data_IF_630136859965
#
_entry.id   IF_630136859965
#
_cell.length_a   1.000
_cell.length_b   1.000
_cell.length_c   1.000
_cell.angle_alpha   90.00
_cell.angle_beta   90.00
_cell.angle_gamma   90.00
#
_symmetry.space_group_name_H-M   'P 1'
#
loop_
_entity.id
_entity.type
_entity.pdbx_description
1 polymer ?
#
# COMPACT_ATOMS: atom_id res chain seq x y z
N UNK A 1 9.31 -0.50 -24.49
CA UNK A 1 7.83 -1.27 -23.05
C UNK A 1 9.11 -2.49 -22.89
N UNK A 2 9.40 -1.91 -21.19
CA UNK A 2 9.92 -2.65 -20.45
C UNK A 2 9.74 -4.04 -20.10
N UNK A 3 9.57 -5.31 -20.42
CA UNK A 3 9.54 -6.24 -20.23
C UNK A 3 10.35 -6.73 -18.12
N UNK A 4 9.39 -7.74 -17.95
CA UNK A 4 10.39 -8.50 -16.41
C UNK A 4 11.03 -9.26 -17.60
N UNK A 5 12.51 -9.99 -17.06
CA UNK A 5 13.64 -10.65 -17.55
C UNK A 5 12.25 -11.94 -17.74
N UNK A 6 12.89 -13.05 -19.11
CA UNK A 6 12.22 -13.92 -18.69
C UNK A 6 12.68 -14.77 -17.94
N UNK A 7 14.02 -15.04 -17.86
CA UNK A 7 15.18 -15.29 -16.75
C UNK A 7 13.96 -15.16 -15.24
N UNK A 8 13.70 -14.69 -14.95
CA UNK A 8 12.57 -14.46 -13.77
C UNK A 8 11.24 -14.60 -14.13
N UNK A 9 10.80 -14.00 -14.95
CA UNK A 9 9.15 -14.25 -15.03
C UNK A 9 8.78 -16.11 -14.99
N UNK A 10 9.25 -16.69 -15.98
CA UNK A 10 9.54 -17.74 -15.66
C UNK A 10 9.21 -18.89 -14.41
N UNK A 11 10.04 -18.57 -13.93
CA UNK A 11 10.32 -19.14 -12.36
C UNK A 11 8.76 -18.27 -10.97
N UNK A 12 8.96 -16.78 -11.31
CA UNK A 12 8.06 -16.55 -10.81
C UNK A 12 6.36 -17.23 -11.09
N UNK A 13 6.23 -17.07 -12.33
CA UNK A 13 4.85 -17.72 -12.53
C UNK A 13 4.43 -19.17 -12.33
N UNK A 14 5.70 -20.16 -12.98
CA UNK A 14 5.32 -21.44 -12.51
C UNK A 14 5.76 -21.62 -10.97
N UNK A 15 5.71 -20.89 -9.60
CA UNK A 15 5.92 -21.15 -8.50
C UNK A 15 4.68 -20.47 -7.91
N UNK A 16 3.99 -19.88 -8.71
CA UNK A 16 2.35 -19.57 -8.26
C UNK A 16 1.42 -20.57 -8.74
N UNK A 17 1.79 -21.73 -9.43
CA UNK A 17 1.23 -22.50 -10.25
C UNK A 17 1.49 -24.12 -9.26
N UNK A 18 2.53 -24.08 -8.43
CA UNK A 18 2.38 -24.97 -7.77
C UNK A 18 1.20 -25.85 -7.28
N UNK A 19 1.01 -27.34 -7.19
CA UNK A 19 0.34 -27.61 -5.96
C UNK A 19 -0.17 -27.05 -4.92
N UNK A 20 1.01 -27.06 -4.16
CA UNK A 20 1.32 -26.32 -2.48
C UNK A 20 0.92 -24.87 -2.87
N UNK A 21 0.99 -24.06 -3.58
CA UNK A 21 0.27 -22.79 -3.82
C UNK A 21 -1.03 -22.65 -4.32
N UNK A 22 -1.54 -23.44 -4.99
CA UNK A 22 -3.07 -23.65 -4.89
C UNK A 22 -3.35 -23.90 -3.83
N UNK A 23 -3.19 -25.05 -3.15
CA UNK A 23 -3.79 -25.58 -1.81
C UNK A 23 -3.52 -24.52 -0.64
N UNK A 24 -2.83 -23.41 -0.86
CA UNK A 24 -2.54 -22.73 0.24
C UNK A 24 -3.27 -21.40 -0.06
N UNK A 25 -3.78 -21.44 -0.79
CA UNK A 25 -4.69 -19.71 -1.07
C UNK A 25 -5.75 -20.29 -1.78
N UNK A 26 -6.34 -21.26 -2.36
CA UNK A 26 -8.10 -21.64 -2.84
C UNK A 26 -8.92 -21.47 -1.99
N UNK A 27 -8.36 -21.19 -0.63
CA UNK A 27 -9.30 -21.13 0.14
C UNK A 27 -9.64 -20.26 1.11
N UNK A 28 -8.97 -19.11 1.17
CA UNK A 28 -8.62 -17.70 0.88
C UNK A 28 -9.94 -16.96 1.45
N UNK A 29 -9.86 -15.66 2.56
CA UNK A 29 -11.10 -14.93 2.08
C UNK A 29 -10.51 -13.57 2.58
N UNK A 30 -10.49 -12.61 1.70
CA UNK A 30 -10.62 -12.54 0.40
C UNK A 30 -9.64 -13.74 -0.26
N UNK A 31 -10.21 -14.41 -1.41
CA UNK A 31 -9.53 -15.47 -2.69
C UNK A 31 -8.07 -14.56 -3.05
N UNK A 32 -7.13 -14.86 -2.37
CA UNK A 32 -6.06 -14.63 -3.56
C UNK A 32 -5.51 -15.68 -4.19
N UNK A 33 -6.20 -16.56 -4.51
CA UNK A 33 -5.74 -17.60 -5.78
C UNK A 33 -6.32 -16.74 -7.27
N UNK A 34 -4.87 -17.05 -7.77
CA UNK A 34 -5.49 -16.75 -9.21
C UNK A 34 -5.32 -17.88 -10.21
N UNK A 35 -6.32 -18.14 -10.82
CA UNK A 35 -6.45 -19.19 -11.49
C UNK A 35 -5.51 -19.35 -13.11
N UNK A 36 -5.41 -17.83 -12.97
CA UNK A 36 -4.18 -17.45 -14.10
C UNK A 36 -3.48 -16.45 -13.56
N UNK A 37 -2.50 -16.47 -13.41
CA UNK A 37 -0.99 -15.82 -12.90
C UNK A 37 -0.21 -14.89 -13.67
N UNK A 38 -0.92 -15.06 -14.83
CA UNK A 38 -0.25 -14.34 -16.02
C UNK A 38 -1.61 -12.75 -16.10
N UNK A 39 -2.45 -12.66 -15.49
CA UNK A 39 -3.62 -11.55 -14.96
C UNK A 39 -2.43 -10.64 -14.30
N UNK A 40 -1.47 -11.01 -13.64
CA UNK A 40 -0.79 -10.30 -12.72
C UNK A 40 -0.10 -9.22 -12.96
N UNK A 41 0.13 -9.63 -14.26
CA UNK A 41 0.94 -8.50 -15.40
C UNK A 41 0.02 -8.01 -16.26
N UNK A 42 0.49 -6.34 -15.98
CA UNK A 42 -0.02 -5.33 -16.60
C UNK A 42 1.13 -4.26 -17.32
N UNK A 43 0.84 -3.82 -17.84
CA UNK A 43 1.00 -2.12 -18.80
C UNK A 43 0.93 -0.97 -17.33
N UNK A 44 2.43 -0.17 -17.37
CA UNK A 44 1.72 1.16 -17.04
C UNK A 44 2.90 2.34 -17.32
N UNK A 45 2.34 3.72 -17.16
CA UNK A 45 2.88 4.30 -17.37
C UNK A 45 3.03 5.18 -15.80
N UNK A 46 4.22 5.84 -15.69
CA UNK A 46 4.71 6.17 -14.36
C UNK A 46 4.84 8.09 -14.64
N UNK A 47 4.07 8.95 -14.61
CA UNK A 47 3.96 9.84 -14.75
C UNK A 47 4.61 11.04 -14.04
N UNK A 48 4.68 10.33 -12.48
CA UNK A 48 5.51 11.04 -11.34
C UNK A 48 5.72 10.41 -10.27
N UNK A 49 6.47 10.56 -9.73
CA UNK A 49 7.60 9.23 -8.71
C UNK A 49 8.41 10.76 -7.09
N UNK A 50 7.88 10.52 -5.96
CA UNK A 50 7.94 11.56 -5.16
C UNK A 50 8.50 10.62 -3.77
N UNK A 51 9.76 10.97 -2.89
CA UNK A 51 9.96 10.73 -2.01
C UNK A 51 9.82 11.43 -0.63
N UNK A 52 9.11 11.90 -0.07
CA UNK A 52 8.64 13.03 1.17
C UNK A 52 8.30 12.23 2.19
N UNK A 53 7.40 13.31 3.04
CA UNK A 53 6.49 12.54 4.26
C UNK A 53 5.16 12.89 3.01
N UNK A 54 4.29 11.82 4.64
CA UNK A 54 2.80 11.75 3.68
C UNK A 54 2.20 12.95 4.07
N UNK A 55 2.24 14.16 4.65
CA UNK A 55 1.86 15.54 4.64
C UNK A 55 1.95 16.07 2.96
N UNK A 56 3.64 15.85 2.80
CA UNK A 56 4.39 16.97 1.70
C UNK A 56 3.89 15.97 0.59
N UNK A 57 3.49 14.57 0.60
CA UNK A 57 2.91 13.48 -0.32
C UNK A 57 1.40 14.30 -1.07
N UNK A 58 1.21 14.03 0.00
CA UNK A 58 -1.02 14.75 0.05
C UNK A 58 -0.74 16.13 -0.71
N UNK A 59 -0.15 17.10 -0.34
CA UNK A 59 -0.09 18.18 -0.85
C UNK A 59 0.42 18.09 -2.24
N UNK A 60 1.57 17.54 -2.81
CA UNK A 60 1.90 17.12 -4.05
C UNK A 60 1.14 16.93 -4.87
N UNK A 61 0.45 15.62 -4.33
CA UNK A 61 -0.78 15.08 -5.33
C UNK A 61 -2.33 15.71 -5.55
N UNK A 62 -2.07 16.78 -4.28
CA UNK A 62 -3.39 17.89 -5.08
C UNK A 62 -3.71 18.22 -5.97
N UNK A 63 -3.11 18.69 -7.12
CA UNK A 63 -3.74 19.10 -8.06
C UNK A 63 -4.44 17.60 -8.99
N UNK A 64 -3.87 16.74 -9.12
CA UNK A 64 -4.24 15.34 -9.91
C UNK A 64 -5.53 15.01 -8.76
N UNK A 65 -5.54 15.03 -7.67
CA UNK A 65 -6.76 14.92 -6.65
C UNK A 65 -8.22 16.04 -7.00
N UNK A 66 -7.85 17.19 -7.22
CA UNK A 66 -8.28 18.21 -7.74
C UNK A 66 -8.79 17.82 -9.07
N UNK A 67 -8.25 17.19 -9.97
CA UNK A 67 -8.49 17.05 -11.89
C UNK A 67 -9.83 15.99 -11.55
N UNK A 68 -10.42 15.51 -11.05
CA UNK A 68 -11.04 14.16 -10.56
C UNK A 68 -12.73 15.06 -11.11
N UNK A 69 -13.02 14.52 -12.26
CA UNK A 69 -14.28 14.98 -12.76
C UNK A 69 -15.55 14.07 -12.29
N UNK A 70 -15.38 12.87 -12.30
CA UNK A 70 -16.21 11.68 -12.12
C UNK A 70 -16.05 10.71 -11.02
N UNK A 71 -14.95 10.64 -10.45
CA UNK A 71 -15.04 9.45 -9.34
C UNK A 71 -13.64 9.78 -8.79
N UNK A 72 -13.39 9.94 -7.54
CA UNK A 72 -12.83 9.44 -6.17
C UNK A 72 -12.61 8.70 -5.97
N UNK A 73 -11.49 7.43 -5.42
CA UNK A 73 -11.90 6.55 -4.79
C UNK A 73 -10.45 6.44 -3.91
N UNK A 74 -10.82 6.75 -2.58
CA UNK A 74 -9.94 6.63 -1.52
C UNK A 74 -9.74 5.36 -0.95
N UNK A 75 -8.53 4.82 -0.68
CA UNK A 75 -8.08 3.89 0.48
C UNK A 75 -6.91 3.62 1.00
N UNK A 76 -7.39 3.82 2.37
CA UNK A 76 -5.70 4.25 3.45
C UNK A 76 -6.23 2.85 4.69
N UNK A 77 -5.01 2.22 5.27
CA UNK A 77 -4.95 1.66 6.20
C UNK A 77 -5.33 2.15 7.44
N UNK A 78 -4.80 3.59 7.56
CA UNK A 78 -5.15 4.18 8.74
C UNK A 78 -5.60 5.65 8.68
N UNK A 79 -6.32 5.92 9.73
CA UNK A 79 -7.32 7.70 9.18
C UNK A 79 -7.06 7.74 10.57
N UNK A 80 -7.01 9.03 10.54
CA UNK A 80 -6.63 10.04 11.32
C UNK A 80 -6.72 11.47 11.13
N UNK A 81 -7.07 12.63 11.87
CA UNK A 81 -6.62 13.91 11.81
C UNK A 81 -5.38 14.35 11.80
N UNK A 82 -4.73 15.05 10.74
CA UNK A 82 -3.78 15.31 10.15
C UNK A 82 -3.59 16.28 9.04
N UNK A 83 -2.46 16.47 8.80
CA UNK A 83 -2.26 17.84 7.42
C UNK A 83 -2.44 17.14 6.58
N UNK A 84 -2.62 15.81 6.20
CA UNK A 84 -2.99 15.07 4.82
C UNK A 84 -4.49 14.81 4.74
N UNK A 85 -4.97 14.84 5.82
CA UNK A 85 -6.66 14.96 6.26
C UNK A 85 -7.05 16.61 5.52
N UNK A 86 -5.89 17.59 6.25
CA UNK A 86 -6.75 19.19 5.82
C UNK A 86 -6.32 19.28 4.17
N UNK A 87 -5.45 18.61 3.59
CA UNK A 87 -5.05 18.99 1.99
C UNK A 87 -6.88 17.85 1.86
N UNK A 88 -7.10 16.63 1.95
CA UNK A 88 -8.37 16.50 1.67
C UNK A 88 -9.72 16.79 1.82
N UNK A 89 -9.54 17.62 2.64
CA UNK A 89 -10.77 18.33 3.01
C UNK A 89 -10.95 19.64 2.18
N UNK A 90 -9.38 20.26 1.99
CA UNK A 90 -9.38 21.53 0.65
C UNK A 90 -9.88 20.65 -0.68
N UNK A 91 -9.67 19.51 -1.26
CA UNK A 91 -9.76 19.00 -1.99
C UNK A 91 -11.24 18.49 -2.26
N UNK A 92 -11.77 17.84 -1.70
CA UNK A 92 -13.34 17.81 -1.16
C UNK A 92 -14.50 18.37 -1.38
N UNK A 93 -14.06 20.02 -0.79
CA UNK A 93 -14.59 21.17 -0.76
C UNK A 93 -14.65 21.55 -2.11
N UNK A 94 -13.29 21.72 -3.02
CA UNK A 94 -13.51 22.49 -4.29
C UNK A 94 -13.92 21.38 -4.85
N UNK A 95 -14.11 19.91 -5.16
CA UNK A 95 -15.03 19.13 -5.94
C UNK A 95 -16.07 19.61 -5.82
N UNK A 96 -16.76 19.78 -4.64
CA UNK A 96 -17.95 19.69 -4.10
C UNK A 96 -18.75 21.10 -4.62
N UNK A 97 -17.99 22.35 -4.53
CA UNK A 97 -18.38 23.16 -5.33
C UNK A 97 -18.54 23.57 -6.75
N UNK A 98 -17.68 22.47 -7.42
CA UNK A 98 -17.59 22.86 -8.99
C UNK A 98 -19.07 22.23 -9.51
N UNK A 99 -19.25 20.88 -8.45
CA UNK A 99 -20.01 20.05 -9.17
C UNK A 99 -21.44 20.79 -8.77
N UNK A 100 -21.70 21.36 -7.71
CA UNK A 100 -22.79 21.91 -7.53
C UNK A 100 -23.19 23.48 -8.34
N UNK A 101 -22.16 24.17 -9.49
CA UNK A 101 -22.45 24.70 -10.59
C UNK A 101 -23.20 24.58 -11.84
N UNK A 102 -23.04 23.11 -12.26
CA UNK A 102 -23.13 23.02 -13.46
C UNK A 102 -24.18 21.77 -13.43
N UNK A 103 -24.77 20.76 -12.71
CA UNK A 103 -26.27 20.12 -13.36
C UNK A 103 -26.27 18.96 -12.13
N UNK A 104 -27.46 17.88 -12.51
CA UNK A 104 -27.41 16.65 -11.53
C UNK A 104 -27.12 15.92 -11.35
N UNK A 105 -25.55 15.53 -12.24
CA UNK A 105 -24.19 14.89 -11.74
C UNK A 105 -23.42 15.56 -10.79
N UNK A 106 -23.62 14.90 -9.74
CA UNK A 106 -22.67 14.83 -8.29
C UNK A 106 -21.37 13.77 -8.87
N UNK A 107 -20.05 14.29 -8.40
CA UNK A 107 -19.06 13.51 -8.79
C UNK A 107 -19.04 12.44 -7.35
N UNK A 108 -18.94 10.88 -8.00
CA UNK A 108 -18.49 10.14 -7.14
C UNK A 108 -17.39 10.14 -5.81
N UNK A 109 -17.40 10.06 -4.74
CA UNK A 109 -16.59 9.84 -4.01
C UNK A 109 -16.53 8.56 -2.94
N UNK A 110 -15.73 7.73 -3.00
CA UNK A 110 -15.46 6.77 -1.67
C UNK A 110 -14.35 6.54 -0.67
N UNK A 111 -14.60 7.09 0.18
CA UNK A 111 -13.49 7.06 1.51
C UNK A 111 -13.52 5.45 2.07
N UNK A 112 -12.59 4.95 2.03
CA UNK A 112 -12.37 3.22 2.64
C UNK A 112 -11.21 2.98 3.36
N UNK A 113 -10.89 2.68 4.71
CA UNK A 113 -10.04 2.49 5.33
C UNK A 113 -10.25 1.37 6.62
N UNK A 114 -9.13 1.22 7.31
CA UNK A 114 -9.20 -0.47 7.74
C UNK A 114 -9.12 0.30 9.61
N UNK A 115 -8.63 1.10 9.66
CA UNK A 115 -8.59 1.38 11.42
C UNK A 115 -8.55 2.69 11.62
N UNK A 116 -8.77 3.44 12.61
CA UNK A 116 -9.35 4.61 12.86
C UNK A 116 -8.49 4.80 14.85
N UNK A 117 -8.58 3.45 15.19
CA UNK A 117 -8.41 3.72 16.76
C UNK A 117 -8.53 2.69 17.39
N UNK A 118 -8.25 2.00 18.76
CA UNK A 118 -8.32 0.67 19.26
C UNK A 118 -9.54 0.46 19.71
N UNK A 119 -10.12 1.22 20.13
CA UNK A 119 -11.57 1.31 20.24
C UNK A 119 -12.87 0.97 19.13
N UNK A 120 -12.33 1.66 18.20
CA UNK A 120 -12.56 1.04 16.62
C UNK A 120 -12.75 -0.42 16.19
N UNK A 121 -11.42 -0.39 16.91
CA UNK A 121 -11.29 -2.22 16.08
C UNK A 121 -11.97 -3.28 17.04
N UNK A 122 -12.27 -2.99 18.41
CA UNK A 122 -12.51 -3.24 19.52
C UNK A 122 -14.14 -3.99 18.93
N UNK A 123 -14.61 -3.03 18.80
CA UNK A 123 -16.45 -2.66 18.72
C UNK A 123 -16.54 -2.95 16.75
N UNK A 124 -15.76 -3.23 16.27
CA UNK A 124 -16.24 -3.14 14.68
C UNK A 124 -16.91 -4.10 14.22
N UNK A 125 -17.66 -4.32 13.36
CA UNK A 125 -18.44 -5.49 12.63
C UNK A 125 -17.60 -6.50 12.00
N UNK A 126 -17.59 -7.82 12.22
CA UNK A 126 -16.59 -8.98 11.67
C UNK A 126 -17.49 -9.32 10.22
N UNK A 127 -18.42 -8.53 9.86
CA UNK A 127 -18.48 -8.62 7.89
C UNK A 127 -17.60 -7.67 7.32
N UNK A 128 -17.33 -8.30 5.99
CA UNK A 128 -16.56 -8.16 4.80
C UNK A 128 -17.33 -6.70 4.27
N UNK A 129 -18.50 -6.85 4.12
CA UNK A 129 -19.15 -5.62 3.43
C UNK A 129 -18.86 -4.70 4.32
N UNK A 130 -18.18 -4.63 5.78
CA UNK A 130 -17.49 -3.20 6.72
C UNK A 130 -18.70 -2.73 6.88
N UNK A 131 -18.16 -1.08 7.55
CA UNK A 131 -19.01 -0.62 8.61
C UNK A 131 -19.34 0.53 7.44
N UNK A 132 -20.58 1.22 7.51
CA UNK A 132 -20.54 2.46 6.64
C UNK A 132 -20.46 3.27 8.07
N UNK A 133 -20.28 5.06 7.54
CA UNK A 133 -20.06 5.71 8.29
C UNK A 133 -21.11 6.97 8.09
N UNK A 134 -22.25 7.32 8.76
CA UNK A 134 -23.45 8.04 8.75
C UNK A 134 -22.69 9.44 8.66
N UNK A 135 -23.31 10.43 7.66
CA UNK A 135 -22.76 11.41 7.31
C UNK A 135 -22.58 12.77 8.24
N UNK A 136 -23.65 12.39 9.41
CA UNK A 136 -23.76 13.33 10.70
C UNK A 136 -22.57 13.35 11.42
N UNK A 137 -21.86 11.55 11.46
CA UNK A 137 -20.22 11.65 12.05
C UNK A 137 -19.19 12.22 11.79
N UNK A 138 -19.13 12.52 10.19
CA UNK A 138 -17.84 13.04 9.53
C UNK A 138 -17.27 13.74 9.74
N UNK A 139 -17.38 14.98 10.57
CA UNK A 139 -17.12 15.98 11.40
C UNK A 139 -16.55 15.41 12.54
N UNK A 140 -17.56 15.12 13.16
CA UNK A 140 -16.81 14.84 14.64
C UNK A 140 -15.86 13.62 15.26
N UNK A 141 -16.23 12.46 14.10
CA UNK A 141 -15.10 11.33 14.31
C UNK A 141 -14.40 11.37 13.60
N UNK A 142 -14.50 11.66 12.05
CA UNK A 142 -13.51 11.46 11.05
C UNK A 142 -12.73 12.93 11.13
N UNK A 143 -13.15 14.06 10.88
CA UNK A 143 -12.23 15.02 10.62
C UNK A 143 -12.61 15.57 9.92
N UNK A 144 -13.92 15.25 8.67
CA UNK A 144 -13.85 15.20 7.33
C UNK A 144 -14.96 16.72 7.19
N UNK A 145 -14.58 17.16 6.61
CA UNK A 145 -15.90 18.69 6.37
C UNK A 145 -17.04 18.09 6.44
N UNK A 146 -17.94 19.44 7.59
CA UNK A 146 -19.21 19.14 7.60
C UNK A 146 -20.30 18.56 6.09
N UNK A 147 -21.22 17.74 6.39
CA UNK A 147 -21.97 17.21 5.27
C UNK A 147 -22.60 18.19 4.17
N UNK A 148 -22.86 19.37 4.98
CA UNK A 148 -23.45 20.49 4.33
C UNK A 148 -22.42 21.25 3.50
N UNK A 149 -21.15 21.30 3.30
CA UNK A 149 -19.99 21.86 2.25
C UNK A 149 -19.73 20.26 1.70
N UNK A 150 -20.04 19.21 1.73
CA UNK A 150 -19.59 18.60 0.59
C UNK A 150 -20.95 18.29 -0.03
N UNK A 151 -21.98 18.97 -0.17
CA UNK A 151 -23.38 18.48 -1.02
C UNK A 151 -23.13 18.25 -2.33
N UNK A 152 -22.21 18.82 -3.13
CA UNK A 152 -22.12 18.45 -4.50
C UNK A 152 -21.24 17.17 -4.85
N UNK A 153 -21.05 16.87 -3.47
CA UNK A 153 -20.43 15.13 -3.48
C UNK A 153 -21.56 14.06 -3.83
N UNK A 154 -21.42 12.49 -4.40
CA UNK A 154 -22.25 11.21 -3.67
C UNK A 154 -21.03 10.60 -3.42
N UNK A 155 -20.93 11.26 -1.82
CA UNK A 155 -19.59 10.44 -0.66
C UNK A 155 -20.09 9.64 -0.34
N UNK A 156 -19.12 8.62 0.13
CA UNK A 156 -19.78 7.35 0.88
C UNK A 156 -18.08 7.62 1.86
N UNK A 157 -18.08 6.96 3.06
CA UNK A 157 -17.46 6.62 3.95
C UNK A 157 -17.49 5.41 4.71
N UNK A 158 -16.52 4.30 4.48
CA UNK A 158 -16.64 3.04 4.76
C UNK A 158 -15.26 2.47 5.64
N UNK A 159 -15.76 1.79 6.70
CA UNK A 159 -14.32 1.12 7.31
C UNK A 159 -14.43 -0.48 7.34
N UNK A 160 -13.36 -1.36 6.53
CA UNK A 160 -13.26 -2.75 6.95
C UNK A 160 -12.34 -2.95 7.65
N UNK A 161 -12.58 -3.65 8.93
CA UNK A 161 -11.79 -4.44 9.84
C UNK A 161 -12.18 -5.85 9.73
N UNK A 162 -11.17 -6.91 9.47
CA UNK A 162 -11.78 -8.12 9.57
C UNK A 162 -10.97 -8.72 11.04
N UNK A 163 -12.03 -9.36 11.91
CA UNK A 163 -11.26 -9.63 13.52
C UNK A 163 -11.39 -10.84 13.14
N UNK A 164 -10.38 -11.90 13.88
CA UNK A 164 -9.72 -11.46 15.18
C UNK A 164 -8.20 -10.29 14.98
N UNK A 165 -7.65 -10.40 13.56
CA UNK A 165 -6.46 -9.83 13.33
C UNK A 165 -6.23 -9.58 11.86
N UNK A 166 -6.88 -8.81 10.95
CA UNK A 166 -6.81 -8.21 9.90
C UNK A 166 -6.85 -7.05 9.27
N UNK A 167 -5.88 -5.93 9.68
CA UNK A 167 -5.66 -5.12 9.13
C UNK A 167 -6.09 -4.82 7.01
N UNK A 168 -6.65 -4.04 6.93
CA UNK A 168 -6.36 -3.82 5.25
C UNK A 168 -5.43 -2.59 5.26
N UNK A 169 -4.31 -2.94 4.64
CA UNK A 169 -3.26 -2.28 4.73
C UNK A 169 -2.57 -1.85 3.21
N UNK A 170 -3.56 -1.99 2.03
CA UNK A 170 -3.52 -1.16 0.78
C UNK A 170 -3.67 0.33 0.71
N UNK A 171 -2.94 0.97 0.26
CA UNK A 171 -3.11 2.59 0.26
C UNK A 171 -2.85 3.07 -1.22
N UNK A 172 -4.27 3.83 -1.70
CA UNK A 172 -4.29 3.98 -3.08
C UNK A 172 -5.15 4.88 -3.09
N UNK A 173 -5.11 5.39 -4.28
CA UNK A 173 -6.43 6.72 -5.03
C UNK A 173 -6.49 6.46 -6.14
N UNK A 174 -8.07 6.26 -6.64
CA UNK A 174 -8.05 6.28 -7.80
C UNK A 174 -8.73 7.58 -8.34
N UNK A 175 -8.51 8.32 -9.39
CA UNK A 175 -9.08 8.93 -9.97
C UNK A 175 -9.48 9.25 -11.41
N UNK A 176 -11.12 9.29 -11.51
CA UNK A 176 -11.32 8.96 -13.03
C UNK A 176 -11.49 7.54 -13.45
N UNK A 177 -10.94 6.58 -12.91
CA UNK A 177 -10.42 5.62 -13.46
C UNK A 177 -9.40 5.47 -14.72
N UNK A 178 -8.64 6.17 -14.67
CA UNK A 178 -7.89 7.10 -15.30
C UNK A 178 -6.21 6.89 -14.99
N UNK A 179 -6.36 7.29 -13.74
CA UNK A 179 -4.82 7.48 -12.64
C UNK A 179 -5.04 7.20 -11.18
N UNK A 180 -3.95 6.27 -11.06
CA UNK A 180 -3.86 5.91 -10.19
C UNK A 180 -2.50 6.62 -8.68
N UNK A 181 -2.67 6.65 -7.71
CA UNK A 181 -1.85 7.21 -7.38
C UNK A 181 -1.19 6.02 -6.10
N UNK A 182 -0.65 5.58 -5.65
CA UNK A 182 0.26 4.63 -4.44
C UNK A 182 0.99 5.66 -3.36
N UNK A 183 0.49 6.10 -2.59
CA UNK A 183 1.77 6.47 -1.30
C UNK A 183 2.18 5.15 -0.56
N UNK A 184 3.21 5.26 -0.20
CA UNK A 184 2.93 4.23 1.00
C UNK A 184 2.73 4.98 2.31
N UNK A 185 2.52 5.97 2.50
CA UNK A 185 1.87 6.81 3.64
C UNK A 185 0.38 6.82 4.11
N UNK A 186 -0.50 6.54 4.89
CA UNK A 186 -1.76 6.69 5.46
C UNK A 186 -2.38 8.32 5.84
N UNK A 187 -3.64 8.56 5.54
CA UNK A 187 -4.14 9.82 5.74
C UNK A 187 -3.82 9.69 7.12
N UNK A 188 -2.79 10.14 7.88
CA UNK A 188 -2.28 10.14 8.87
C UNK A 188 -1.53 11.32 9.33
N UNK A 189 -1.10 11.26 10.64
CA UNK A 189 0.08 12.18 11.03
C UNK A 189 1.31 11.84 11.18
N UNK A 190 1.35 10.66 10.58
CA UNK A 190 2.94 10.36 10.48
C UNK A 190 3.89 11.35 9.21
N UNK A 191 5.04 11.86 9.78
CA UNK A 191 6.01 12.45 8.86
C UNK A 191 7.45 11.48 8.81
N UNK A 192 6.81 10.33 8.53
CA UNK A 192 8.03 9.20 8.14
C UNK A 192 8.61 9.79 6.76
N UNK A 193 9.44 8.64 6.42
CA UNK A 193 10.24 8.73 5.03
C UNK A 193 9.04 7.90 4.17
N UNK A 194 8.36 8.49 3.21
CA UNK A 194 7.61 7.66 1.92
C UNK A 194 7.22 7.99 1.14
N UNK A 195 7.17 6.99 0.04
CA UNK A 195 7.29 7.25 -1.19
C UNK A 195 5.60 6.99 -2.16
N UNK A 196 5.70 8.39 -2.93
CA UNK A 196 4.64 8.27 -3.72
C UNK A 196 4.96 8.12 -5.47
N UNK A 197 3.80 7.79 -6.38
CA UNK A 197 3.90 7.33 -7.69
C UNK A 197 2.48 7.43 -7.97
N UNK A 198 2.39 8.52 -8.88
CA UNK A 198 1.40 8.42 -10.14
C UNK A 198 1.49 7.48 -11.35
N UNK A 199 0.70 6.75 -11.55
CA UNK A 199 0.88 5.68 -12.57
C UNK A 199 -0.94 5.86 -13.34
N UNK A 200 -0.59 5.46 -14.33
CA UNK A 200 -1.97 5.46 -15.79
C UNK A 200 -1.72 4.10 -16.61
N UNK A 201 -2.65 4.04 -17.72
CA UNK A 201 -2.53 2.77 -18.13
C UNK A 201 -3.57 1.36 -18.20
N UNK A 202 -2.93 0.88 -18.32
CA UNK A 202 -3.78 -0.41 -17.73
C UNK A 202 -3.72 -1.28 -16.81
N UNK A 203 -2.64 -0.71 -15.72
CA UNK A 203 -2.47 -0.45 -14.40
C UNK A 203 -3.89 -0.35 -13.49
N UNK A 204 -4.64 0.76 -14.11
CA UNK A 204 -5.68 1.13 -13.45
C UNK A 204 -6.77 0.56 -13.73
N UNK A 205 -7.41 -0.11 -14.56
CA UNK A 205 -8.10 -1.63 -14.22
C UNK A 205 -7.54 -2.92 -13.02
N UNK A 206 -6.46 -2.76 -13.10
CA UNK A 206 -6.13 -4.05 -12.18
C UNK A 206 -6.73 -3.34 -10.58
N UNK A 207 -6.03 -2.15 -10.43
CA UNK A 207 -6.73 -1.20 -9.05
C UNK A 207 -8.15 -1.36 -9.06
N UNK A 208 -9.09 -0.97 -10.35
CA UNK A 208 -10.59 -1.26 -10.04
C UNK A 208 -11.09 -2.64 -9.58
N UNK A 209 -10.39 -3.48 -10.07
CA UNK A 209 -10.55 -4.65 -9.96
C UNK A 209 -10.39 -4.70 -8.31
N UNK A 210 -9.16 -4.34 -7.90
CA UNK A 210 -8.79 -5.04 -6.46
C UNK A 210 -9.43 -4.44 -5.58
N UNK A 211 -10.42 -3.00 -6.05
CA UNK A 211 -10.74 -2.29 -5.93
C UNK A 211 -12.68 -2.95 -5.13
N UNK A 212 -13.13 -3.15 -6.58
CA UNK A 212 -14.18 -3.52 -6.19
C UNK A 212 -14.73 -5.32 -6.31
N UNK A 213 -13.40 -6.24 -6.03
CA UNK A 213 -13.39 -7.09 -5.22
C UNK A 213 -13.47 -7.32 -3.55
N UNK A 214 -12.98 -6.13 -3.27
CA UNK A 214 -13.15 -6.32 -1.78
C UNK A 214 -14.21 -5.17 -1.04
N UNK A 215 -13.80 -3.97 -1.42
CA UNK A 215 -14.10 -2.50 -1.01
C UNK A 215 -15.31 -2.35 -1.55
N UNK A 216 -15.90 -2.39 -2.27
CA UNK A 216 -17.12 -2.22 -3.12
C UNK A 216 -18.54 -2.80 -2.26
N UNK A 217 -18.52 -4.39 -2.80
CA UNK A 217 -19.42 -4.85 -2.15
C UNK A 217 -18.33 -6.61 -1.79
N UNK A 218 -18.19 -7.11 -1.02
CA UNK A 218 -17.99 -8.10 -0.45
C UNK A 218 -18.75 -9.32 0.15
N UNK A 219 -19.35 -9.71 -1.01
CA UNK A 219 -19.91 -10.75 -0.42
C UNK A 219 -19.44 -12.02 -0.15
N UNK A 220 -19.25 -12.69 1.21
CA UNK A 220 -18.50 -13.90 2.02
C UNK A 220 -17.50 -13.63 2.46
N UNK A 221 -17.69 -14.04 4.06
CA UNK A 221 -16.03 -14.03 4.26
C UNK A 221 -16.17 -15.08 5.35
N UNK A 222 -14.56 -15.76 5.91
CA UNK A 222 -14.43 -15.89 6.77
C UNK A 222 -13.03 -16.63 7.15
N UNK A 223 -12.12 -16.39 8.12
CA UNK A 223 -10.81 -16.78 8.75
C UNK A 223 -9.50 -16.94 8.35
N UNK A 224 -8.11 -15.95 8.80
CA UNK A 224 -7.27 -16.33 8.02
C UNK A 224 -6.62 -17.73 8.49
N UNK A 225 -6.08 -18.39 8.09
CA UNK A 225 -4.53 -19.35 8.06
C UNK A 225 -3.55 -19.25 7.66
N UNK A 226 -2.01 -19.54 8.32
CA UNK A 226 -1.28 -19.71 7.81
C UNK A 226 -0.26 -19.19 6.23
N UNK A 227 0.41 -18.75 6.28
CA UNK A 227 1.42 -18.43 5.45
C UNK A 227 0.81 -18.44 4.03
N UNK A 228 -0.08 -17.53 3.38
CA UNK A 228 -0.08 -18.19 1.95
C UNK A 228 1.02 -17.97 0.99
N UNK A 229 1.20 -19.05 -0.54
CA UNK A 229 2.13 -18.55 -1.36
C UNK A 229 1.02 -17.29 -1.78
N UNK A 230 1.39 -16.18 -1.26
CA UNK A 230 0.65 -15.19 -1.82
C UNK A 230 1.78 -14.54 -3.10
N UNK A 231 0.76 -14.18 -4.15
CA UNK A 231 1.95 -13.44 -5.31
C UNK A 231 2.95 -12.39 -5.06
N UNK A 232 3.02 -11.65 -3.54
CA UNK A 232 4.13 -10.48 -3.37
C UNK A 232 4.61 -11.36 -2.69
N UNK A 233 4.62 -12.12 -1.70
CA UNK A 233 5.49 -13.15 -1.14
C UNK A 233 6.50 -14.00 -1.97
N UNK A 234 5.68 -14.50 -3.29
CA UNK A 234 6.22 -15.50 -4.08
C UNK A 234 7.08 -14.16 -4.95
N UNK A 235 6.65 -13.38 -5.18
CA UNK A 235 7.74 -11.97 -6.06
C UNK A 235 8.68 -12.03 -5.76
N UNK A 236 8.92 -11.36 -4.00
CA UNK A 236 9.69 -11.32 -3.20
C UNK A 236 11.21 -12.16 -3.00
N UNK A 237 10.70 -13.23 -2.99
CA UNK A 237 11.57 -14.54 -2.48
C UNK A 237 12.23 -15.29 -3.77
N UNK A 238 11.27 -14.93 -4.99
CA UNK A 238 11.49 -15.26 -6.34
C UNK A 238 13.22 -14.60 -6.81
N UNK A 239 12.76 -13.23 -6.76
CA UNK A 239 13.21 -12.23 -6.90
C UNK A 239 14.71 -11.82 -6.20
N UNK A 240 14.68 -12.08 -5.17
CA UNK A 240 16.11 -12.21 -4.39
C UNK A 240 16.91 -13.52 -4.69
N UNK A 241 16.21 -14.51 -4.57
CA UNK A 241 16.95 -15.78 -5.14
C UNK A 241 17.46 -15.63 -6.84
N UNK A 242 16.89 -14.83 -7.45
CA UNK A 242 17.56 -14.62 -8.93
C UNK A 242 18.26 -13.41 -8.70
N UNK A 243 18.65 -12.49 -7.73
CA UNK A 243 19.62 -11.84 -8.57
C UNK A 243 20.93 -12.10 -8.20
N UNK A 244 21.60 -11.27 -9.36
CA UNK A 244 22.74 -12.13 -9.45
C UNK A 244 23.95 -10.77 -9.17
N UNK A 245 23.43 -9.41 -8.30
CA UNK A 245 24.16 -8.30 -8.71
C UNK A 245 24.34 -7.87 -7.23
N UNK A 246 23.08 -6.87 -7.13
CA UNK A 246 22.62 -6.29 -6.01
C UNK A 246 21.08 -6.19 -5.55
N UNK A 247 21.16 -6.15 -4.16
CA UNK A 247 19.69 -5.89 -3.76
C UNK A 247 19.71 -4.84 -2.46
N UNK A 248 18.92 -4.18 -3.32
CA UNK A 248 18.61 -3.05 -1.55
C UNK A 248 16.90 -3.33 -1.67
N UNK A 249 17.12 -2.79 -0.38
CA UNK A 249 15.91 -3.46 0.92
C UNK A 249 15.69 -1.53 1.23
N UNK A 250 14.26 -1.04 1.48
CA UNK A 250 14.06 -0.25 2.37
C UNK A 250 12.68 -0.53 2.95
N UNK A 251 12.86 -0.46 4.10
CA UNK A 251 11.61 -1.59 4.98
C UNK A 251 11.87 -0.82 6.41
N UNK A 252 10.75 -0.87 7.03
CA UNK A 252 10.43 -0.56 8.08
C UNK A 252 10.99 -0.98 9.43
N UNK A 253 10.82 -2.93 8.98
CA UNK A 253 11.42 -3.51 10.08
C UNK A 253 11.70 -5.07 8.81
N UNK A 254 12.66 -5.60 9.18
CA UNK A 254 13.00 -6.95 8.48
C UNK A 254 12.70 -8.34 9.42
N UNK A 255 12.49 -9.25 9.41
CA UNK A 255 11.59 -10.25 10.49
C UNK A 255 11.31 -11.43 10.28
N UNK A 256 10.92 -11.44 9.24
CA UNK A 256 10.89 -12.49 7.59
C UNK A 256 12.09 -13.65 7.90
N UNK A 257 11.32 -14.92 8.22
CA UNK A 257 12.64 -15.83 8.33
C UNK A 257 12.94 -16.75 7.04
N UNK A 258 11.91 -16.66 6.03
CA UNK A 258 12.18 -16.83 4.80
C UNK A 258 12.98 -15.76 3.97
N UNK A 259 12.37 -14.68 4.44
CA UNK A 259 13.38 -13.47 3.37
C UNK A 259 14.58 -13.14 3.94
N UNK A 260 15.15 -13.47 5.16
CA UNK A 260 16.40 -13.32 5.48
C UNK A 260 17.02 -14.60 5.00
N UNK A 261 16.46 -15.64 4.94
CA UNK A 261 17.45 -16.85 4.57
C UNK A 261 17.51 -16.58 2.47
N UNK A 262 16.78 -16.01 2.18
CA UNK A 262 16.89 -15.66 0.93
C UNK A 262 17.40 -14.79 0.63
N UNK A 263 17.99 -13.37 1.44
CA UNK A 263 18.94 -12.76 1.73
C UNK A 263 20.63 -12.86 1.72
N UNK A 264 20.48 -13.98 3.01
CA UNK A 264 21.79 -14.63 3.03
C UNK A 264 22.27 -15.76 2.22
N UNK A 265 21.09 -15.74 1.35
CA UNK A 265 21.82 -17.22 0.44
C UNK A 265 22.30 -16.26 -0.99
N UNK A 266 21.38 -15.42 -1.12
CA UNK A 266 22.07 -14.29 -2.25
C UNK A 266 23.51 -13.46 -1.90
N UNK A 267 23.64 -13.34 -0.34
CA UNK A 267 24.85 -13.24 0.15
C UNK A 267 26.26 -13.99 -0.28
N UNK A 268 25.93 -15.13 0.06
CA UNK A 268 27.22 -16.77 -0.80
C UNK A 268 26.97 -16.56 -1.72
N UNK A 269 26.12 -16.19 -2.00
CA UNK A 269 26.21 -16.22 -3.74
C UNK A 269 27.38 -14.92 -4.65
N UNK A 270 27.56 -13.82 -3.53
CA UNK A 270 28.40 -12.69 -4.40
C UNK A 270 27.13 -11.92 -4.70
N UNK A 271 25.65 -11.55 -4.28
CA UNK A 271 25.11 -10.62 -4.77
C UNK A 271 25.15 -9.88 -3.39
N UNK A 272 25.56 -8.13 -3.64
CA UNK A 272 25.86 -6.71 -2.62
C UNK A 272 24.11 -6.91 -1.72
N UNK A 273 24.19 -6.79 -0.85
CA UNK A 273 23.05 -6.52 -0.02
C UNK A 273 23.01 -5.15 0.90
N UNK A 274 22.18 -4.26 0.41
CA UNK A 274 22.31 -2.92 1.52
C UNK A 274 20.63 -2.84 2.20
N UNK A 275 20.74 -2.98 3.27
CA UNK A 275 19.27 -2.69 3.80
C UNK A 275 19.29 -1.42 4.08
N UNK A 276 18.17 -0.71 3.89
CA UNK A 276 17.90 0.52 5.03
C UNK A 276 16.37 0.21 5.91
N UNK A 277 16.49 0.34 7.82
CA UNK A 277 15.52 0.24 8.04
C UNK A 277 15.79 1.18 9.43
N UNK A 278 14.49 0.95 9.61
CA UNK A 278 14.09 2.45 10.91
C UNK A 278 14.98 2.27 12.23
N UNK A 279 15.13 3.18 12.78
CA UNK A 279 16.61 3.24 13.66
C UNK A 279 16.12 3.20 15.46
N UNK A 280 14.67 3.43 15.61
CA UNK A 280 13.54 3.60 16.98
C UNK A 280 12.22 3.13 16.75
N UNK A 281 11.65 2.60 15.40
CA UNK A 281 10.10 1.32 15.83
C UNK A 281 10.23 0.42 16.12
N UNK A 282 11.43 -0.06 16.08
CA UNK A 282 11.86 -1.49 16.63
C UNK A 282 11.62 -2.10 18.35
N UNK A 283 12.03 -0.76 19.02
CA UNK A 283 12.21 -1.51 20.12
C UNK A 283 10.90 -1.62 20.72
N UNK A 284 9.86 -0.93 21.04
CA UNK A 284 8.74 -0.87 21.73
C UNK A 284 7.73 -2.18 20.82
N UNK A 285 7.78 -1.88 19.68
CA UNK A 285 7.01 -3.07 18.97
C UNK A 285 7.68 -4.57 19.27
N UNK A 286 8.60 -4.45 18.98
CA UNK A 286 9.67 -5.69 19.34
C UNK A 286 9.19 -6.31 20.73
N UNK A 287 9.15 -5.66 21.30
CA UNK A 287 9.52 -6.19 23.04
C UNK A 287 7.84 -6.51 23.09
N UNK A 288 6.98 -5.87 22.51
CA UNK A 288 5.32 -6.30 22.99
C UNK A 288 5.22 -7.62 21.87
N UNK A 289 5.80 -7.80 20.73
CA UNK A 289 5.24 -9.37 19.94
C UNK A 289 6.00 -10.18 20.38
N UNK A 290 7.31 -9.98 21.25
CA UNK A 290 8.04 -10.95 21.88
C UNK A 290 7.23 -11.56 22.56
N UNK A 291 6.62 -11.12 23.65
CA UNK A 291 5.60 -11.57 24.75
C UNK A 291 4.71 -12.36 24.14
N UNK A 292 4.41 -12.68 23.02
CA UNK A 292 3.20 -13.02 22.42
C UNK A 292 3.75 -14.35 21.40
N UNK A 293 3.85 -15.86 22.28
CA UNK A 293 4.32 -17.15 21.37
C UNK A 293 3.16 -17.54 20.44
N UNK A 294 2.91 -16.70 19.59
CA UNK A 294 1.83 -17.55 18.70
C UNK A 294 2.02 -16.69 17.44
N UNK A 295 2.36 -17.39 16.52
CA UNK A 295 2.50 -17.08 15.05
C UNK A 295 2.08 -16.47 14.20
N UNK A 296 1.97 -14.80 14.65
CA UNK A 296 0.81 -13.70 14.25
C UNK A 296 1.74 -12.95 13.43
N UNK A 297 2.34 -13.24 12.02
CA UNK A 297 2.94 -13.19 10.75
C UNK A 297 1.55 -12.93 9.62
N UNK A 298 0.56 -13.08 9.98
CA UNK A 298 -0.70 -12.89 9.19
C UNK A 298 -1.93 -11.82 9.98
N UNK A 299 -0.92 -10.38 10.34
CA UNK A 299 -1.90 -9.44 10.36
C UNK A 299 -2.64 -8.70 10.11
N UNK A 300 -1.84 -8.53 8.52
CA UNK A 300 -2.36 -7.26 7.58
C UNK A 300 -2.43 -8.11 6.13
N UNK A 301 -3.15 -7.04 5.22
CA UNK A 301 -3.67 -7.75 4.02
C UNK A 301 -2.78 -6.41 3.20
N UNK A 302 -1.33 -7.01 2.65
CA UNK A 302 -0.26 -5.84 1.61
C UNK A 302 -0.82 -6.38 0.48
N UNK A 303 -0.59 -4.75 0.02
CA UNK A 303 -0.64 -4.91 -1.43
C UNK A 303 1.16 -4.04 -2.41
N UNK A 304 1.41 -5.07 -3.16
CA UNK A 304 2.41 -4.84 -4.14
C UNK A 304 2.49 -4.36 -5.49
N UNK A 305 3.23 -3.38 -6.09
CA UNK A 305 3.35 -3.06 -6.88
C UNK A 305 4.67 -2.88 -7.78
N UNK A 306 5.28 -3.92 -8.95
CA UNK A 306 6.62 -4.40 -9.02
C UNK A 306 6.47 -3.73 -10.62
N UNK A 307 8.48 -3.36 -11.01
CA UNK A 307 8.45 -2.45 -12.19
C UNK A 307 9.65 -3.35 -12.63
N UNK A 308 9.62 -3.50 -13.56
CA UNK A 308 10.84 -3.90 -14.26
C UNK A 308 11.44 -2.98 -15.09
N UNK A 309 12.34 -1.92 -14.69
CA UNK A 309 13.03 -0.52 -15.13
C UNK A 309 14.39 -0.18 -14.22
N UNK A 310 15.31 0.00 -14.65
CA UNK A 310 16.79 0.26 -14.62
C UNK A 310 16.59 1.85 -14.00
N UNK A 311 15.84 2.60 -15.45
CA UNK A 311 15.54 3.90 -14.69
C UNK A 311 15.28 4.45 -13.52
N UNK A 312 13.88 4.03 -13.27
CA UNK A 312 13.25 4.05 -12.12
C UNK A 312 13.46 3.36 -11.05
N UNK A 313 14.51 2.38 -11.04
CA UNK A 313 15.06 1.30 -10.02
C UNK A 313 15.98 3.08 -9.51
N UNK A 314 16.80 3.26 -10.79
CA UNK A 314 17.85 4.97 -10.17
C UNK A 314 17.06 5.60 -9.63
N UNK A 315 15.85 5.99 -10.32
CA UNK A 315 15.51 7.24 -9.89
C UNK A 315 14.75 7.05 -8.70
N UNK A 316 14.27 6.14 -7.96
CA UNK A 316 13.77 5.65 -6.57
C UNK A 316 15.36 5.99 -5.55
N UNK A 317 16.45 4.99 -6.01
CA UNK A 317 17.44 5.22 -5.46
C UNK A 317 17.89 6.41 -4.81
N UNK A 318 17.89 7.65 -6.29
CA UNK A 318 18.67 8.80 -5.91
C UNK A 318 17.70 9.73 -4.93
N UNK A 319 16.57 9.57 -5.59
CA UNK A 319 15.03 9.97 -4.26
C UNK A 319 15.30 10.26 -3.08
N UNK A 320 15.29 8.80 -2.57
CA UNK A 320 16.14 8.27 -1.05
C UNK A 320 17.07 8.92 -0.88
N UNK A 321 18.49 8.63 -1.58
CA UNK A 321 19.61 9.16 -0.66
C UNK A 321 19.12 10.69 -0.67
N UNK A 322 18.59 11.36 -1.49
CA UNK A 322 18.56 12.82 -1.35
C UNK A 322 17.55 13.21 -0.25
N UNK A 323 16.93 12.27 -0.10
CA UNK A 323 15.42 12.69 1.05
C UNK A 323 16.53 12.75 2.37
N UNK A 324 17.26 11.20 2.64
CA UNK A 324 18.32 11.32 3.86
C UNK A 324 19.21 12.24 3.88
N UNK A 325 20.02 12.69 2.66
CA UNK A 325 20.90 14.11 3.19
C UNK A 325 20.01 15.06 3.47
N UNK A 326 19.03 15.47 3.09
CA UNK A 326 18.27 16.22 3.78
C UNK A 326 18.49 16.62 4.77
N UNK A 327 17.26 15.58 5.42
CA UNK A 327 17.36 14.97 7.00
C UNK A 327 18.56 15.14 7.96
N UNK A 328 19.71 15.22 7.16
CA UNK A 328 20.76 15.46 8.04
C UNK A 328 21.44 13.87 8.56
N UNK A 329 20.78 12.96 7.65
CA UNK A 329 21.10 11.68 7.69
C UNK A 329 22.44 10.84 7.09
N UNK A 330 23.40 10.86 7.95
CA UNK A 330 24.93 10.56 7.28
C UNK A 330 24.88 8.57 6.43
N UNK A 331 25.21 8.88 5.37
CA UNK A 331 25.15 7.06 4.71
C UNK A 331 26.74 6.34 5.47
N UNK A 332 26.32 5.96 6.16
CA UNK A 332 27.41 4.81 7.06
C UNK A 332 28.49 4.37 6.08
N UNK A 333 29.08 4.45 5.44
CA UNK A 333 30.10 4.24 4.52
C UNK A 333 30.95 3.14 5.61
N UNK A 334 30.05 1.80 5.62
CA UNK A 334 31.27 0.65 5.63
C UNK A 334 31.08 -0.26 4.77
N UNK A 335 32.97 -0.48 4.28
CA UNK A 335 32.81 -1.09 2.87
C UNK A 335 33.05 -2.69 3.56
N UNK A 336 31.70 -3.04 2.76
CA UNK A 336 31.36 -4.59 3.03
C UNK A 336 30.53 -4.99 2.07
N UNK A 337 30.23 -6.60 1.55
CA UNK A 337 29.25 -6.80 0.82
C UNK A 337 27.84 -6.61 1.27
N UNK A 338 27.15 -6.82 2.79
CA UNK A 338 26.41 -6.59 3.35
C UNK A 338 26.50 -4.78 4.07
N UNK A 339 25.48 -4.34 3.54
CA UNK A 339 25.19 -2.84 4.38
C UNK A 339 24.11 -2.75 5.11
N UNK A 340 23.85 -2.38 6.58
CA UNK A 340 22.41 -2.49 6.96
C UNK A 340 22.65 -1.26 7.73
N UNK A 341 21.82 0.11 7.66
CA UNK A 341 21.78 1.53 7.27
C UNK A 341 20.85 1.80 8.27
N UNK A 342 20.97 2.15 9.46
CA UNK A 342 19.65 2.14 10.40
C UNK A 342 19.10 3.94 9.86
N UNK A 343 18.31 4.15 9.37
CA UNK A 343 17.75 5.41 9.43
C UNK A 343 15.99 5.76 9.62
N UNK A 344 16.09 7.03 10.25
CA UNK A 344 14.88 7.04 10.79
C UNK A 344 14.45 6.63 11.91
#
# INVERSE_FOLDING_TARGET
MSSFPSAFLSPFLTSLRTAASVASTAKDHPDYYNDDPATLLTSSQIEDLSISTGASLFSHFEPVLLSAEHSLIIVTCFWARSKSLDTLNHVLRTLSSRSGSGGDKKLRVRICFSSLSVTQKLFHTRSLSGQPWPPATWASKLGLAPPSELSGLDLEVKSIFVLPFSVMHPKFIIVDGRTVLLPSCNVSWEDWCEGGVQLSGDIVGQFIRFYNSFWADATTGAAAEPAPATPLNTFLLTAITHATRSVVITTPNLTSPPLISALLTALRSGVDVTIYTSARMMLLEQLLTAGTITECWYTSQELGVAFASRDLAGLVQRQFVRFLTMTGQEEGQQGGRMQVTRVI
#
